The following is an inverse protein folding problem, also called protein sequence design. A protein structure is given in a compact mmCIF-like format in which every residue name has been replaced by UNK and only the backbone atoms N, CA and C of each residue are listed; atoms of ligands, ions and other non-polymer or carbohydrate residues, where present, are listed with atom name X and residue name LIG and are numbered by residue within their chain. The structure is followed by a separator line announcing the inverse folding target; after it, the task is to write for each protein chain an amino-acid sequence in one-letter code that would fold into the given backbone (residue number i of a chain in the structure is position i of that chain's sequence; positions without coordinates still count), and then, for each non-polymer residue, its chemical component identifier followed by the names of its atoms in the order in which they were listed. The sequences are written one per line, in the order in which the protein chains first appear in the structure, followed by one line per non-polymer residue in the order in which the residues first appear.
data_IF_574000594973
#
_entry.id   IF_574000594973
#
_cell.length_a   1.000
_cell.length_b   1.000
_cell.length_c   1.000
_cell.angle_alpha   90.00
_cell.angle_beta   90.00
_cell.angle_gamma   90.00
#
_symmetry.space_group_name_H-M   'P 1'
#
loop_
_entity.id
_entity.type
_entity.pdbx_description
1 polymer ?
#
# COMPACT_ATOMS: atom_id res chain seq x y z
N UNK A 1 -29.59 -31.19 16.45
CA UNK A 1 -30.34 -31.04 18.01
C UNK A 1 -28.49 -30.68 18.99
N UNK A 2 -28.21 -29.52 19.24
CA UNK A 2 -27.64 -29.56 20.84
C UNK A 2 -27.56 -27.49 20.89
N UNK A 3 -28.67 -27.13 21.17
CA UNK A 3 -28.64 -25.93 21.70
C UNK A 3 -27.70 -25.58 23.05
N UNK A 4 -27.28 -24.41 22.93
CA UNK A 4 -26.13 -24.45 24.37
C UNK A 4 -26.55 -23.19 24.63
N UNK A 5 -26.88 -22.57 25.50
CA UNK A 5 -27.50 -21.78 26.32
C UNK A 5 -26.70 -20.34 26.52
N UNK A 6 -27.20 -19.30 26.28
CA UNK A 6 -26.60 -17.71 26.89
C UNK A 6 -26.38 -17.37 28.32
N UNK A 7 -25.35 -16.84 28.94
CA UNK A 7 -25.17 -16.28 30.48
C UNK A 7 -24.97 -15.07 29.88
N UNK A 8 -25.70 -14.59 30.52
CA UNK A 8 -25.90 -12.83 30.89
C UNK A 8 -25.30 -12.72 32.71
N UNK A 9 -24.35 -11.71 32.59
CA UNK A 9 -24.31 -11.75 33.61
C UNK A 9 -24.43 -9.90 34.16
N UNK A 10 -25.28 -9.34 34.53
CA UNK A 10 -25.48 -8.08 34.98
C UNK A 10 -24.91 -7.88 36.20
N UNK A 11 -23.84 -7.18 36.33
CA UNK A 11 -23.51 -6.29 37.47
C UNK A 11 -23.25 -5.21 37.67
N UNK A 12 -24.67 -4.68 38.50
CA UNK A 12 -24.60 -3.46 38.79
C UNK A 12 -23.54 -2.93 40.64
N UNK A 13 -23.14 -1.92 40.26
CA UNK A 13 -22.35 -1.45 40.88
C UNK A 13 -22.82 -0.07 41.27
N UNK A 14 -23.98 0.55 42.50
CA UNK A 14 -23.92 2.08 42.97
C UNK A 14 -23.17 2.27 43.78
N UNK A 15 -22.62 3.22 43.60
CA UNK A 15 -21.47 4.16 44.81
C UNK A 15 -22.57 5.59 44.85
N UNK A 16 -23.16 5.78 45.63
CA UNK A 16 -23.23 7.01 46.11
C UNK A 16 -22.26 7.65 46.97
N UNK A 17 -21.62 8.75 47.05
CA UNK A 17 -20.79 9.39 47.63
C UNK A 17 -20.60 10.90 47.51
N UNK A 18 -21.74 11.65 48.18
CA UNK A 18 -21.34 13.28 49.17
C UNK A 18 -20.50 14.01 49.12
N UNK A 19 -20.41 15.42 48.46
CA UNK A 19 -19.26 16.17 49.41
C UNK A 19 -18.55 16.86 48.27
N UNK A 20 -18.47 18.20 48.83
CA UNK A 20 -17.58 19.34 48.85
C UNK A 20 -16.75 19.96 47.36
N UNK A 21 -17.09 21.11 47.13
CA UNK A 21 -17.27 22.70 47.02
C UNK A 21 -15.63 23.34 46.64
N UNK A 22 -14.92 23.10 45.61
CA UNK A 22 -14.44 24.05 45.04
C UNK A 22 -13.47 24.83 44.04
N UNK A 23 -13.77 25.27 43.18
CA UNK A 23 -13.58 25.62 41.82
C UNK A 23 -12.08 25.42 41.25
N UNK A 24 -11.47 25.01 40.21
CA UNK A 24 -10.28 25.40 39.41
C UNK A 24 -10.87 25.08 37.93
N UNK A 25 -11.19 26.04 37.21
CA UNK A 25 -11.28 25.73 35.93
C UNK A 25 -9.79 25.28 35.44
N UNK A 26 -10.11 24.10 34.91
CA UNK A 26 -8.65 24.03 34.05
C UNK A 26 -9.28 23.38 32.64
N UNK A 27 -9.19 24.26 32.42
CA UNK A 27 -9.09 23.74 30.65
C UNK A 27 -8.85 22.71 30.21
N UNK A 28 -9.22 21.53 29.93
CA UNK A 28 -8.46 19.82 29.45
C UNK A 28 -8.86 20.38 27.92
N UNK A 29 -7.77 20.81 27.30
CA UNK A 29 -6.76 20.72 25.90
C UNK A 29 -7.25 19.34 26.04
N UNK A 30 -7.79 18.66 25.21
CA UNK A 30 -7.91 17.56 24.59
C UNK A 30 -6.38 17.28 23.52
N UNK A 31 -5.58 16.59 24.10
CA UNK A 31 -4.35 16.51 23.28
C UNK A 31 -4.44 15.18 22.30
N UNK A 32 -5.17 15.49 21.29
CA UNK A 32 -5.06 14.54 20.42
C UNK A 32 -3.70 14.35 19.85
N UNK A 33 -3.29 12.78 19.97
CA UNK A 33 -1.98 12.18 19.61
C UNK A 33 -1.56 12.89 17.87
N UNK A 34 -0.88 13.82 18.06
CA UNK A 34 -0.56 13.99 16.41
C UNK A 34 0.31 13.05 15.67
N UNK A 35 -0.15 11.78 15.13
CA UNK A 35 0.75 11.14 14.75
C UNK A 35 1.57 11.51 13.37
N UNK A 36 2.57 12.41 13.69
CA UNK A 36 3.63 12.77 13.43
C UNK A 36 4.48 11.73 12.68
N UNK A 37 3.94 11.24 11.48
CA UNK A 37 4.66 10.39 10.22
C UNK A 37 6.20 11.47 10.11
N UNK A 38 7.12 10.67 11.10
CA UNK A 38 8.28 11.28 10.81
C UNK A 38 8.64 10.34 9.57
N UNK A 39 8.70 11.39 8.50
CA UNK A 39 9.02 11.39 6.87
C UNK A 39 10.40 10.91 7.35
N UNK A 40 10.95 9.77 7.42
CA UNK A 40 12.79 9.98 7.49
C UNK A 40 12.94 10.78 5.72
N UNK A 41 13.19 12.40 5.94
CA UNK A 41 13.57 12.69 4.72
C UNK A 41 15.59 12.16 4.03
N UNK A 42 15.08 10.52 3.97
CA UNK A 42 16.34 10.24 2.99
C UNK A 42 16.00 10.70 1.78
N UNK A 43 16.78 11.56 0.94
CA UNK A 43 16.39 11.09 -1.12
C UNK A 43 15.83 9.82 -1.47
N UNK A 44 14.54 9.59 -1.60
CA UNK A 44 13.97 8.61 -2.53
C UNK A 44 14.86 8.22 -3.99
N UNK A 45 15.66 7.01 -3.37
CA UNK A 45 16.33 6.59 -4.60
C UNK A 45 16.13 6.29 -5.93
N UNK A 46 14.67 5.00 -5.48
CA UNK A 46 13.54 4.65 -5.92
C UNK A 46 12.00 4.84 -6.24
N UNK A 47 11.47 4.21 -7.13
CA UNK A 47 10.45 4.58 -7.29
C UNK A 47 9.38 3.32 -6.21
N UNK A 48 8.41 4.21 -5.47
CA UNK A 48 7.57 3.26 -4.71
C UNK A 48 6.73 2.60 -5.16
N UNK A 49 5.93 1.53 -5.13
CA UNK A 49 4.74 1.11 -5.81
C UNK A 49 3.86 1.28 -4.42
N UNK A 50 2.70 1.56 -4.55
CA UNK A 50 2.01 2.27 -3.51
C UNK A 50 0.61 1.18 -4.02
N UNK A 51 0.16 0.76 -5.06
CA UNK A 51 -1.27 -0.16 -4.94
C UNK A 51 -0.62 -0.80 -6.44
N UNK A 52 -0.99 -2.11 -6.53
CA UNK A 52 -1.12 -2.85 -7.79
C UNK A 52 -2.30 -3.56 -7.84
N UNK A 53 -2.90 -4.15 -9.16
CA UNK A 53 -4.03 -4.70 -9.22
C UNK A 53 -4.58 -5.27 -10.19
N UNK A 54 -4.23 -6.81 -10.04
CA UNK A 54 -4.24 -7.95 -11.35
C UNK A 54 -5.80 -8.10 -11.59
N UNK A 55 -6.12 -8.28 -13.21
CA UNK A 55 -7.39 -8.63 -13.50
C UNK A 55 -7.11 -9.58 -14.51
N UNK A 56 -8.01 -10.70 -14.33
CA UNK A 56 -7.85 -11.84 -15.25
C UNK A 56 -8.61 -11.38 -16.39
N UNK A 57 -7.95 -11.74 -17.83
CA UNK A 57 -8.84 -11.66 -18.88
C UNK A 57 -9.86 -12.72 -19.68
N UNK A 58 -9.67 -13.90 -18.82
CA UNK A 58 -10.27 -15.06 -18.70
C UNK A 58 -9.40 -16.00 -20.10
N UNK A 59 -8.36 -15.87 -20.79
CA UNK A 59 -7.79 -16.42 -21.67
C UNK A 59 -6.20 -17.20 -21.19
N UNK A 60 -5.97 -16.58 -19.86
CA UNK A 60 -4.98 -17.21 -19.07
C UNK A 60 -4.00 -15.64 -19.44
N UNK A 61 -4.40 -14.56 -19.82
CA UNK A 61 -3.50 -13.64 -19.30
C UNK A 61 -3.86 -12.70 -18.75
N UNK A 62 -3.47 -12.25 -18.19
CA UNK A 62 -3.53 -10.32 -17.00
C UNK A 62 -3.54 -9.14 -17.69
N UNK A 63 -4.59 -8.43 -16.79
CA UNK A 63 -3.81 -6.85 -16.42
C UNK A 63 -3.75 -6.60 -15.55
N UNK A 64 -2.00 -5.52 -14.98
CA UNK A 64 -1.81 -4.83 -13.96
C UNK A 64 -2.57 -3.83 -14.24
N UNK A 65 -2.78 -2.99 -13.33
CA UNK A 65 -2.57 -1.51 -12.81
C UNK A 65 -1.80 -0.50 -11.77
N UNK A 66 -0.75 -0.35 -11.89
CA UNK A 66 0.57 -0.45 -10.94
C UNK A 66 0.68 1.26 -10.77
N UNK A 67 0.00 1.48 -9.22
CA UNK A 67 0.40 3.16 -9.01
C UNK A 67 1.23 3.36 -8.46
N UNK A 68 2.02 4.17 -8.75
CA UNK A 68 3.85 4.78 -8.15
C UNK A 68 3.47 5.78 -8.37
N UNK A 69 4.92 6.05 -6.59
CA UNK A 69 5.38 7.06 -6.28
C UNK A 69 6.63 7.53 -6.38
N UNK A 70 7.15 8.91 -7.18
CA UNK A 70 8.31 9.36 -7.56
C UNK A 70 8.62 10.75 -7.70
N UNK A 71 8.40 10.91 -6.50
CA UNK A 71 8.44 12.55 -6.35
C UNK A 71 9.40 13.53 -6.33
N UNK A 72 10.19 12.57 -6.93
CA UNK A 72 11.84 12.96 -7.46
C UNK A 72 11.95 12.91 -8.85
N UNK A 73 10.88 12.82 -9.58
CA UNK A 73 10.87 12.84 -11.18
C UNK A 73 11.06 13.86 -11.96
N UNK A 74 12.15 13.66 -12.70
CA UNK A 74 12.38 14.99 -14.03
C UNK A 74 12.62 14.33 -15.31
N UNK A 75 12.83 15.20 -16.01
CA UNK A 75 13.11 14.42 -17.65
C UNK A 75 14.36 13.94 -17.79
N UNK A 76 15.51 14.18 -16.40
CA UNK A 76 16.58 13.61 -16.56
C UNK A 76 16.82 12.13 -15.51
N UNK A 77 15.51 12.17 -14.76
CA UNK A 77 15.82 10.77 -14.05
C UNK A 77 14.32 10.99 -13.58
N UNK A 78 13.70 9.45 -13.65
CA UNK A 78 12.40 9.18 -13.45
C UNK A 78 12.34 7.75 -13.76
N UNK A 79 11.20 7.28 -12.63
CA UNK A 79 10.56 6.01 -13.08
C UNK A 79 10.29 5.63 -14.34
N UNK A 80 11.26 4.65 -15.12
CA UNK A 80 11.16 4.49 -16.43
C UNK A 80 10.94 3.16 -16.66
N UNK A 81 10.05 2.25 -15.72
CA UNK A 81 9.52 1.63 -15.71
C UNK A 81 9.13 0.08 -14.16
N UNK A 82 8.36 -0.68 -14.33
CA UNK A 82 8.08 -1.39 -13.82
C UNK A 82 7.67 -3.24 -14.54
N UNK A 83 7.79 -4.21 -13.90
CA UNK A 83 8.07 -5.30 -14.12
C UNK A 83 7.43 -6.67 -13.31
N UNK A 84 6.86 -7.64 -13.90
CA UNK A 84 6.00 -8.41 -13.15
C UNK A 84 6.65 -9.68 -13.12
N UNK A 85 7.01 -9.99 -12.04
CA UNK A 85 7.87 -11.43 -11.39
C UNK A 85 7.01 -12.15 -10.77
N UNK A 86 8.06 -13.84 -11.25
CA UNK A 86 7.59 -14.90 -9.85
C UNK A 86 7.78 -15.08 -8.92
N UNK A 87 7.98 -15.76 -8.08
CA UNK A 87 8.51 -15.72 -6.96
C UNK A 87 10.04 -16.66 -6.94
N UNK A 88 10.29 -17.26 -8.37
CA UNK A 88 11.60 -17.53 -8.50
C UNK A 88 12.68 -16.37 -9.29
N UNK A 89 11.69 -15.12 -9.62
CA UNK A 89 12.36 -13.99 -10.49
C UNK A 89 12.12 -14.04 -12.16
N UNK A 90 11.24 -15.20 -12.23
CA UNK A 90 10.86 -14.90 -14.30
C UNK A 90 10.15 -14.08 -14.22
N UNK A 91 10.41 -13.31 -15.12
CA UNK A 91 9.91 -12.36 -15.78
C UNK A 91 8.71 -12.38 -16.73
N UNK A 92 7.41 -12.22 -16.19
CA UNK A 92 6.21 -12.66 -16.95
C UNK A 92 5.84 -11.04 -17.99
N UNK A 93 6.40 -10.19 -17.37
CA UNK A 93 6.22 -9.03 -17.80
C UNK A 93 6.59 -7.50 -17.57
N UNK A 94 6.69 -6.38 -18.55
CA UNK A 94 7.52 -5.39 -18.39
C UNK A 94 7.06 -4.16 -18.85
N UNK A 95 6.84 -3.48 -17.88
CA UNK A 95 6.15 -2.36 -18.57
C UNK A 95 6.99 -0.43 -18.58
N UNK A 96 7.41 -0.71 -19.78
CA UNK A 96 8.42 0.88 -20.34
C UNK A 96 7.46 1.96 -19.98
N UNK A 97 8.03 3.44 -19.61
CA UNK A 97 7.79 4.38 -19.22
C UNK A 97 9.06 5.13 -19.86
N UNK A 98 8.52 6.39 -20.45
CA UNK A 98 9.06 6.72 -21.65
C UNK A 98 9.23 8.93 -21.41
N UNK A 99 9.04 8.84 -20.40
CA UNK A 99 8.96 10.34 -19.69
C UNK A 99 8.39 10.22 -18.27
N UNK A 100 8.99 11.47 -17.91
CA UNK A 100 8.63 11.75 -16.25
C UNK A 100 7.14 12.11 -15.95
N UNK A 101 6.63 11.64 -14.85
CA UNK A 101 5.47 12.20 -14.35
C UNK A 101 4.74 12.83 -13.25
N UNK A 102 6.31 14.10 -13.01
CA UNK A 102 6.39 14.90 -12.06
C UNK A 102 5.53 15.91 -11.81
N UNK A 103 4.39 15.94 -12.74
CA UNK A 103 3.25 16.66 -12.63
C UNK A 103 1.91 15.74 -12.10
N UNK A 104 2.17 14.67 -12.14
CA UNK A 104 1.42 13.44 -11.79
C UNK A 104 1.16 12.69 -10.85
N UNK A 105 1.96 12.89 -9.64
CA UNK A 105 2.22 12.08 -8.63
C UNK A 105 0.96 12.31 -7.69
N UNK A 106 1.23 10.93 -7.06
CA UNK A 106 1.05 9.84 -7.70
C UNK A 106 0.60 8.90 -9.06
N UNK A 107 1.12 8.39 -10.01
CA UNK A 107 0.33 7.67 -11.03
C UNK A 107 0.12 6.92 -11.58
N UNK A 108 -0.79 6.00 -12.15
CA UNK A 108 -0.96 4.34 -12.34
C UNK A 108 -0.82 4.51 -13.78
N UNK A 109 -0.21 3.24 -13.91
CA UNK A 109 -0.36 2.59 -15.36
C UNK A 109 -0.63 1.62 -15.40
N UNK A 110 -0.68 0.85 -16.30
CA UNK A 110 -1.29 -0.43 -16.71
C UNK A 110 -0.41 -1.08 -18.04
N UNK A 111 -0.12 -2.61 -17.57
CA UNK A 111 0.35 -3.92 -18.44
C UNK A 111 -1.17 -4.57 -19.06
N UNK A 112 -1.66 -4.72 -19.91
CA UNK A 112 -2.50 -6.09 -20.21
C UNK A 112 -1.37 -7.28 -21.13
N UNK A 113 -2.27 -8.09 -21.26
CA UNK A 113 -1.67 -9.50 -21.91
C UNK A 113 -0.56 -9.85 -21.66
N UNK A 114 -0.84 -10.18 -20.00
CA UNK A 114 0.69 -10.67 -19.36
C UNK A 114 -0.01 -12.20 -19.43
N UNK A 115 0.97 -13.00 -19.52
CA UNK A 115 1.16 -14.75 -19.75
C UNK A 115 1.42 -14.87 -18.37
N UNK A 116 0.56 -15.80 -17.51
CA UNK A 116 1.15 -16.14 -16.33
C UNK A 116 0.67 -17.73 -15.91
N UNK A 117 1.56 -18.30 -15.57
CA UNK A 117 1.16 -19.78 -15.62
C UNK A 117 -0.17 -20.27 -14.42
N UNK A 118 -0.90 -20.69 -14.52
CA UNK A 118 -2.18 -21.23 -13.87
C UNK A 118 -1.98 -21.49 -12.33
N UNK A 119 -1.01 -22.19 -12.13
CA UNK A 119 0.33 -22.65 -10.96
C UNK A 119 0.57 -21.59 -10.29
N UNK A 120 0.82 -20.04 -10.41
CA UNK A 120 1.23 -19.20 -9.91
C UNK A 120 0.23 -18.01 -9.12
N UNK A 121 -0.30 -17.95 -7.66
CA UNK A 121 -1.24 -17.60 -7.39
C UNK A 121 -0.59 -16.04 -6.64
N UNK A 122 0.66 -15.64 -6.84
CA UNK A 122 0.90 -14.24 -6.10
C UNK A 122 2.27 -14.08 -7.15
N UNK A 123 2.54 -13.05 -7.74
CA UNK A 123 3.43 -12.31 -8.28
C UNK A 123 3.55 -11.51 -7.90
N UNK A 124 4.67 -10.67 -8.40
CA UNK A 124 5.78 -9.19 -7.61
C UNK A 124 5.49 -8.69 -8.73
N UNK A 125 5.80 -7.38 -8.21
CA UNK A 125 6.21 -5.58 -9.15
C UNK A 125 7.29 -5.36 -8.55
N UNK A 126 8.09 -5.30 -9.20
CA UNK A 126 9.35 -4.21 -8.90
C UNK A 126 9.23 -2.90 -9.84
N UNK A 127 9.54 -1.95 -9.72
CA UNK A 127 9.84 -0.45 -9.86
C UNK A 127 11.60 -0.63 -10.51
N UNK A 128 11.51 0.20 -11.21
CA UNK A 128 12.68 1.28 -11.98
C UNK A 128 13.03 2.51 -11.84
N UNK A 129 14.30 2.77 -11.59
CA UNK A 129 14.79 4.40 -11.79
C UNK A 129 15.60 4.73 -13.31
N UNK A 130 15.52 5.67 -14.27
CA UNK A 130 16.26 5.73 -15.10
C UNK A 130 17.52 5.49 -14.86
N UNK A 131 18.04 6.23 -13.78
CA UNK A 131 19.53 5.94 -13.04
C UNK A 131 20.21 5.06 -12.13
N UNK A 132 19.26 4.81 -12.06
CA UNK A 132 19.60 3.73 -10.56
C UNK A 132 19.27 2.04 -10.91
N UNK A 133 18.75 2.02 -11.85
CA UNK A 133 18.25 0.70 -12.30
C UNK A 133 16.77 0.57 -11.24
N UNK A 134 17.22 -1.08 -10.86
CA UNK A 134 15.60 -1.77 -10.70
C UNK A 134 16.20 -1.58 -8.98
N UNK A 135 14.63 -1.17 -8.49
CA UNK A 135 14.80 -1.15 -6.66
C UNK A 135 15.31 -1.98 -5.46
N UNK A 136 15.07 -3.18 -6.54
CA UNK A 136 15.56 -4.94 -5.41
C UNK A 136 14.21 -4.65 -4.40
N UNK A 137 13.09 -3.68 -4.53
CA UNK A 137 11.97 -3.98 -3.25
C UNK A 137 11.04 -4.26 -4.09
N UNK A 138 10.12 -5.03 -3.84
CA UNK A 138 9.01 -5.89 -4.18
C UNK A 138 7.60 -5.54 -4.25
N UNK A 139 6.42 -5.77 -4.99
CA UNK A 139 5.06 -5.58 -4.25
C UNK A 139 4.53 -6.78 -4.23
N UNK A 140 4.04 -7.62 -3.51
CA UNK A 140 3.08 -8.72 -3.91
C UNK A 140 1.78 -8.50 -4.07
N UNK A 141 1.31 -9.40 -5.05
CA UNK A 141 0.01 -9.25 -5.99
C UNK A 141 -0.42 -10.65 -5.88
N UNK A 142 -1.32 -10.28 -4.91
CA UNK A 142 -2.62 -12.20 -5.13
C UNK A 142 -2.98 -12.04 -6.39
N UNK A 143 -2.93 -13.32 -7.30
CA UNK A 143 -4.12 -13.56 -8.37
C UNK A 143 -5.03 -14.02 -7.69
N UNK A 144 -6.51 -13.58 -8.01
CA UNK A 144 -7.83 -14.36 -7.54
C UNK A 144 -7.91 -15.68 -8.08
#
# INVERSE_FOLDING_TARGET
MKQISAVVVVGAVLFVGCGGESGVKVSSAATTPDETATSASGEQLFPEILDAQATSAGDGTWTFAVTISSPYDTPQRYADGWRVLGSDGTEYGLRVLTHDHAAEQPFTRSLAGVEIPAEIDVVRIEARDLANGWSGTTFDVPLP
#
